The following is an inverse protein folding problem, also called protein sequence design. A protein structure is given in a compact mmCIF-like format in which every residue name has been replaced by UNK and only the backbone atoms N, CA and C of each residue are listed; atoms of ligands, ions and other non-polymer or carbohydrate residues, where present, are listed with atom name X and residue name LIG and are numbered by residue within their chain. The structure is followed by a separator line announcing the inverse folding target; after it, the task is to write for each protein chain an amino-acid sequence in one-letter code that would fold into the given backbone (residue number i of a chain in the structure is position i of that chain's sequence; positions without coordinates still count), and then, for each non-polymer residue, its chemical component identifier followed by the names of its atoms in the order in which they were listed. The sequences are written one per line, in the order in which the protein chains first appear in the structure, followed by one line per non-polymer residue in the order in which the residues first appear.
data_IF_919105778921
#
_entry.id   IF_919105778921
#
_cell.length_a   1.000
_cell.length_b   1.000
_cell.length_c   1.000
_cell.angle_alpha   90.00
_cell.angle_beta   90.00
_cell.angle_gamma   90.00
#
_symmetry.space_group_name_H-M   'P 1'
#
loop_
_entity.id
_entity.type
_entity.pdbx_description
1 polymer ?
#
# COMPACT_ATOMS: atom_id res chain seq x y z
N UNK A 1 -2.74 -27.81 -39.94
CA UNK A 1 -3.88 -26.34 -39.22
C UNK A 1 -4.90 -26.41 -37.73
N UNK A 2 -4.27 -26.11 -36.96
CA UNK A 2 -5.12 -26.28 -35.94
C UNK A 2 -6.18 -25.03 -35.60
N UNK A 3 -7.49 -25.39 -35.37
CA UNK A 3 -8.38 -24.74 -35.84
C UNK A 3 -8.35 -23.90 -34.31
N UNK A 4 -8.82 -22.36 -35.61
CA UNK A 4 -8.61 -21.01 -34.26
C UNK A 4 -9.59 -21.44 -32.75
N UNK A 5 -10.85 -22.08 -33.45
CA UNK A 5 -11.79 -22.30 -32.65
C UNK A 5 -11.35 -23.64 -31.21
N UNK A 6 -10.54 -24.44 -31.20
CA UNK A 6 -9.60 -25.13 -30.21
C UNK A 6 -8.36 -24.31 -29.33
N UNK A 7 -7.94 -23.25 -30.60
CA UNK A 7 -7.08 -22.05 -29.48
C UNK A 7 -8.11 -21.46 -28.47
N UNK A 8 -9.21 -20.90 -29.14
CA UNK A 8 -9.71 -19.86 -28.44
C UNK A 8 -10.34 -21.03 -27.15
N UNK A 9 -10.88 -22.03 -26.93
CA UNK A 9 -11.44 -22.91 -26.28
C UNK A 9 -10.33 -23.44 -25.01
N UNK A 10 -9.05 -23.56 -25.36
CA UNK A 10 -8.10 -24.09 -24.51
C UNK A 10 -7.52 -22.66 -23.67
N UNK A 11 -7.64 -21.22 -24.07
CA UNK A 11 -7.54 -20.38 -23.30
C UNK A 11 -8.68 -19.90 -22.09
N UNK A 12 -9.94 -20.52 -22.40
CA UNK A 12 -11.16 -20.81 -21.97
C UNK A 12 -11.10 -20.97 -20.21
N UNK A 13 -10.51 -22.34 -20.39
CA UNK A 13 -10.71 -23.24 -19.13
C UNK A 13 -9.78 -22.98 -17.81
N UNK A 14 -8.63 -21.69 -18.25
CA UNK A 14 -8.06 -21.05 -16.92
C UNK A 14 -8.60 -20.25 -16.16
N UNK A 15 -9.66 -19.15 -17.10
CA UNK A 15 -10.50 -18.24 -16.53
C UNK A 15 -11.88 -18.20 -16.07
N UNK A 16 -12.34 -18.57 -15.66
CA UNK A 16 -13.80 -18.67 -15.55
C UNK A 16 -14.19 -18.53 -13.62
N UNK A 17 -13.60 -17.65 -13.03
CA UNK A 17 -14.63 -17.72 -11.93
C UNK A 17 -14.82 -15.95 -12.38
N UNK A 18 -16.18 -16.41 -12.66
CA UNK A 18 -17.26 -14.82 -12.73
C UNK A 18 -17.62 -14.55 -11.36
N UNK A 19 -17.15 -13.68 -10.92
CA UNK A 19 -17.14 -13.05 -9.44
C UNK A 19 -19.14 -13.04 -9.78
N UNK A 20 -19.54 -13.50 -8.64
CA UNK A 20 -21.33 -13.01 -8.14
C UNK A 20 -21.31 -12.02 -8.54
N UNK A 21 -23.12 -11.72 -9.00
CA UNK A 21 -23.33 -10.54 -9.80
C UNK A 21 -23.66 -10.01 -8.04
N UNK A 22 -23.64 -8.75 -8.30
CA UNK A 22 -23.96 -8.27 -7.12
C UNK A 22 -25.74 -8.37 -6.69
N UNK A 23 -25.72 -7.99 -5.35
CA UNK A 23 -26.85 -8.64 -4.80
C UNK A 23 -28.43 -7.93 -5.31
N UNK A 24 -27.78 -6.43 -5.56
CA UNK A 24 -29.00 -5.94 -6.80
C UNK A 24 -27.96 -4.66 -7.90
N UNK A 25 -28.37 -4.36 -8.92
CA UNK A 25 -28.30 -2.89 -9.50
C UNK A 25 -27.48 -1.80 -8.78
N UNK A 26 -28.34 -1.20 -8.11
CA UNK A 26 -28.51 0.09 -7.71
C UNK A 26 -26.92 -0.66 -6.34
N UNK A 27 -27.11 -2.09 -5.83
CA UNK A 27 -25.90 -1.81 -4.73
C UNK A 27 -24.17 -1.82 -5.42
N UNK A 28 -24.15 -2.14 -6.54
CA UNK A 28 -23.06 -1.58 -7.86
C UNK A 28 -22.72 -0.57 -7.36
N UNK A 29 -23.33 0.68 -7.81
CA UNK A 29 -23.62 2.10 -7.51
C UNK A 29 -22.86 2.76 -6.22
N UNK A 30 -23.84 1.93 -5.18
CA UNK A 30 -23.56 2.43 -3.50
C UNK A 30 -22.33 2.17 -3.29
N UNK A 31 -21.69 0.68 -3.94
CA UNK A 31 -20.00 0.39 -3.27
C UNK A 31 -19.45 1.37 -3.92
N UNK A 32 -19.63 1.51 -5.01
CA UNK A 32 -18.54 2.30 -6.01
C UNK A 32 -17.99 3.49 -5.45
N UNK A 33 -19.53 4.34 -4.58
CA UNK A 33 -19.09 5.57 -4.02
C UNK A 33 -18.69 5.30 -2.70
N UNK A 34 -18.75 4.29 -2.00
CA UNK A 34 -18.54 3.97 -0.90
C UNK A 34 -17.18 3.29 -0.60
N UNK A 35 -16.58 2.92 -1.92
CA UNK A 35 -14.90 2.53 -1.71
C UNK A 35 -14.39 3.89 -2.21
N UNK A 36 -15.05 5.01 -3.29
CA UNK A 36 -14.54 6.11 -3.06
C UNK A 36 -14.24 7.18 -1.70
N UNK A 37 -15.23 7.11 -1.31
CA UNK A 37 -14.99 8.01 0.35
C UNK A 37 -14.07 7.09 1.05
N UNK A 38 -13.72 5.70 0.99
CA UNK A 38 -12.81 5.12 1.99
C UNK A 38 -11.09 5.44 1.29
N UNK A 39 -11.39 5.26 0.54
CA UNK A 39 -10.20 5.54 -0.70
C UNK A 39 -9.37 6.66 -0.12
N UNK A 40 -10.70 7.90 0.10
CA UNK A 40 -10.60 9.35 0.39
C UNK A 40 -9.83 9.56 1.99
N UNK A 41 -10.55 8.59 2.57
CA UNK A 41 -10.22 8.32 3.94
C UNK A 41 -8.69 7.80 4.46
N UNK A 42 -8.28 6.57 3.43
CA UNK A 42 -7.22 6.32 3.94
C UNK A 42 -5.71 7.14 2.45
N UNK A 43 -6.48 8.10 2.31
CA UNK A 43 -5.60 8.74 1.52
C UNK A 43 -5.06 9.82 2.81
N UNK A 44 -6.12 10.50 3.47
CA UNK A 44 -5.84 11.15 4.22
C UNK A 44 -4.86 10.98 5.28
N UNK A 45 -5.23 9.64 5.88
CA UNK A 45 -4.70 8.76 7.07
C UNK A 45 -3.45 8.73 6.39
N UNK A 46 -2.98 8.36 5.47
CA UNK A 46 -1.46 8.10 4.91
C UNK A 46 -0.46 9.14 4.55
N UNK A 47 -1.33 10.09 4.71
CA UNK A 47 -0.14 11.46 4.20
C UNK A 47 0.17 11.81 6.06
N UNK A 48 -0.81 11.51 6.93
CA UNK A 48 -0.72 11.66 8.61
C UNK A 48 0.61 10.86 9.20
N UNK A 49 0.35 9.70 8.31
CA UNK A 49 1.34 8.43 9.09
C UNK A 49 2.53 9.00 8.17
N UNK A 50 2.80 9.22 6.79
CA UNK A 50 4.00 9.60 6.21
C UNK A 50 4.50 10.96 6.76
N UNK A 51 3.43 12.21 7.61
CA UNK A 51 3.96 13.11 8.02
C UNK A 51 4.79 12.90 9.37
N UNK A 52 4.50 11.73 10.31
CA UNK A 52 5.00 11.48 11.56
C UNK A 52 6.48 11.18 10.79
N UNK A 53 6.49 10.12 9.95
CA UNK A 53 7.79 9.68 9.32
C UNK A 53 8.64 10.37 9.15
N UNK A 54 8.50 11.28 8.44
CA UNK A 54 9.17 13.03 8.21
C UNK A 54 9.28 13.71 9.18
N UNK A 55 8.52 13.97 10.45
CA UNK A 55 8.96 14.76 11.37
C UNK A 55 9.74 14.25 12.24
N UNK A 56 9.91 13.00 12.44
CA UNK A 56 10.80 12.20 13.30
C UNK A 56 12.06 11.94 13.01
N UNK A 57 12.31 12.10 11.11
CA UNK A 57 13.44 12.04 10.72
C UNK A 57 14.08 13.48 10.85
N UNK A 58 13.08 14.43 10.33
CA UNK A 58 13.58 16.16 10.45
C UNK A 58 14.24 16.27 11.74
N UNK A 59 13.10 16.05 12.37
CA UNK A 59 13.58 16.12 14.51
C UNK A 59 14.55 15.53 15.12
N UNK A 60 15.44 14.76 14.41
CA UNK A 60 16.80 14.02 14.32
C UNK A 60 16.28 12.94 15.64
N UNK A 61 15.01 12.12 15.71
CA UNK A 61 14.78 11.41 16.53
C UNK A 61 15.09 10.33 16.45
N UNK A 62 15.19 9.93 14.95
CA UNK A 62 15.71 8.53 14.40
C UNK A 62 16.48 8.86 12.93
N UNK A 63 16.85 8.03 12.04
CA UNK A 63 16.84 8.09 10.59
C UNK A 63 16.18 7.68 9.57
N UNK A 64 15.77 7.42 8.10
CA UNK A 64 14.91 6.90 7.54
C UNK A 64 15.40 5.41 7.55
N UNK A 65 16.54 4.76 7.71
CA UNK A 65 16.61 3.35 7.86
C UNK A 65 15.63 2.81 9.26
N UNK A 66 15.84 3.95 10.46
CA UNK A 66 15.54 3.21 11.34
C UNK A 66 14.09 2.78 11.73
N UNK A 67 13.54 3.34 10.59
CA UNK A 67 11.45 3.42 10.12
C UNK A 67 11.26 2.34 9.85
N UNK A 68 12.17 1.44 9.05
CA UNK A 68 12.18 0.38 8.12
C UNK A 68 12.45 -0.86 8.77
N UNK A 69 13.68 -0.52 9.32
CA UNK A 69 13.82 -1.25 11.06
C UNK A 69 13.22 -1.80 11.98
N UNK A 70 12.42 -0.71 12.47
CA UNK A 70 11.57 -0.76 13.31
C UNK A 70 10.28 -1.70 12.88
N UNK A 71 10.02 -1.32 11.06
CA UNK A 71 8.65 -1.81 11.19
C UNK A 71 8.88 -3.11 11.08
N UNK A 72 10.17 -3.63 10.41
CA UNK A 72 10.42 -5.21 10.41
C UNK A 72 10.62 -5.79 11.65
N UNK A 73 11.50 -5.85 12.55
CA UNK A 73 11.98 -6.21 13.55
C UNK A 73 11.40 -5.97 14.89
N UNK A 74 10.47 -4.99 14.98
CA UNK A 74 9.86 -4.90 16.21
C UNK A 74 9.25 -5.83 16.75
N UNK A 75 8.12 -5.63 17.78
CA UNK A 75 7.25 -6.79 18.61
C UNK A 75 5.80 -6.82 17.56
N UNK A 76 5.71 -7.96 17.44
CA UNK A 76 4.50 -8.10 16.44
C UNK A 76 3.06 -7.40 16.85
N UNK A 77 2.95 -7.48 18.30
CA UNK A 77 1.73 -7.17 19.02
C UNK A 77 1.16 -5.36 18.96
N UNK A 78 2.07 -4.68 18.50
CA UNK A 78 1.91 -3.33 18.83
C UNK A 78 1.33 -2.84 17.36
N UNK A 79 0.92 -3.72 16.23
CA UNK A 79 0.33 -3.15 15.03
C UNK A 79 -0.96 -4.38 14.75
N UNK A 80 -2.01 -4.04 14.22
CA UNK A 80 -3.15 -4.84 13.61
C UNK A 80 -2.36 -5.39 12.39
N UNK A 81 -3.23 -6.60 12.03
CA UNK A 81 -3.23 -7.03 10.64
C UNK A 81 -3.02 -6.70 9.55
N UNK A 82 -2.48 -6.57 8.70
CA UNK A 82 -1.94 -5.56 7.40
C UNK A 82 -1.56 -4.11 7.57
N UNK A 83 -1.40 -3.76 8.97
CA UNK A 83 -0.63 -2.11 9.27
C UNK A 83 0.64 -2.58 8.78
N UNK A 84 1.57 -3.36 9.29
CA UNK A 84 2.61 -4.04 8.86
C UNK A 84 3.31 -3.40 7.29
N UNK A 85 2.19 -3.99 6.55
CA UNK A 85 2.75 -4.17 4.58
C UNK A 85 2.27 -3.18 4.59
N UNK A 86 1.32 -1.98 5.29
CA UNK A 86 0.92 -0.46 4.86
C UNK A 86 1.92 0.43 5.24
N UNK A 87 2.53 0.51 6.47
CA UNK A 87 3.70 0.84 6.91
C UNK A 87 5.09 0.98 5.92
N UNK A 88 5.15 -0.46 5.58
CA UNK A 88 6.25 -1.02 4.76
C UNK A 88 6.32 0.19 3.19
N UNK A 89 4.88 -0.05 2.71
CA UNK A 89 4.45 0.36 1.31
C UNK A 89 4.63 1.93 1.50
N UNK A 90 4.01 2.36 2.69
CA UNK A 90 4.18 4.22 2.87
C UNK A 90 5.60 4.82 2.70
N UNK A 91 6.37 4.08 3.71
CA UNK A 91 7.91 3.88 3.56
C UNK A 91 8.58 3.81 2.52
N UNK A 92 8.13 2.92 1.56
CA UNK A 92 8.97 2.56 0.36
C UNK A 92 8.75 3.89 -0.81
N UNK A 93 7.16 4.58 -0.86
CA UNK A 93 6.62 5.46 -1.69
C UNK A 93 7.57 7.08 -1.31
N UNK A 94 7.87 7.20 0.35
CA UNK A 94 8.29 8.18 0.33
C UNK A 94 9.69 8.87 0.55
N UNK A 95 10.58 7.43 0.52
CA UNK A 95 11.89 7.24 1.23
C UNK A 95 12.68 8.12 0.49
N UNK A 96 12.86 8.28 -0.51
CA UNK A 96 13.74 9.39 -1.30
C UNK A 96 13.76 11.24 -0.72
N UNK A 97 12.02 11.44 -0.49
CA UNK A 97 11.63 12.35 0.03
C UNK A 97 12.27 12.64 1.17
N UNK A 98 13.32 11.35 2.42
CA UNK A 98 14.09 12.00 3.24
C UNK A 98 15.31 12.48 3.42
N UNK A 99 15.67 12.07 2.24
CA UNK A 99 17.10 12.66 1.61
C UNK A 99 17.43 14.10 1.74
N UNK A 100 16.24 14.93 1.76
CA UNK A 100 16.02 16.25 2.02
C UNK A 100 16.68 16.91 3.47
N UNK A 101 16.74 15.73 4.36
CA UNK A 101 16.68 15.65 5.56
C UNK A 101 17.88 15.30 6.45
N UNK A 102 18.46 14.37 5.34
CA UNK A 102 20.16 14.27 5.76
C UNK A 102 20.88 15.26 5.43
N UNK A 103 22.23 15.41 6.08
CA UNK A 103 23.47 16.31 5.58
C UNK A 103 24.52 15.58 4.35
N UNK A 104 24.23 14.35 3.73
CA UNK A 104 24.72 14.11 3.07
C UNK A 104 23.98 13.35 1.43
N UNK A 105 22.41 13.71 2.12
CA UNK A 105 21.71 13.10 0.88
C UNK A 105 21.39 11.67 1.34
N UNK A 106 22.14 10.90 2.82
CA UNK A 106 22.17 9.27 3.21
C UNK A 106 20.61 9.28 3.62
N UNK A 107 20.36 8.36 3.74
CA UNK A 107 18.89 7.27 4.49
C UNK A 107 19.41 7.30 5.93
N UNK A 108 20.91 6.93 5.72
CA UNK A 108 21.19 6.14 7.37
C UNK A 108 22.58 7.92 7.67
N UNK A 109 22.54 7.70 8.73
CA UNK A 109 23.18 8.72 9.70
C UNK A 109 24.27 7.95 10.10
N UNK A 110 25.28 9.11 9.68
CA UNK A 110 26.82 7.90 9.89
C UNK A 110 27.17 8.83 11.67
#
# INVERSE_FOLDING_TARGET
MIKLKELLNHINENTTYLPPKYSSPEVKSMIDNDIKKMSKILGKASQQVIKVMMDGVKGGKYDAMDIIRGIETGNVNRTHEGERPFLRMLWRKVKSGFRRYSKDGRLRKK
#
